data_IF_999323799868
#
_entry.id   IF_999323799868
#
_cell.length_a   1.000
_cell.length_b   1.000
_cell.length_c   1.000
_cell.angle_alpha   90.00
_cell.angle_beta   90.00
_cell.angle_gamma   90.00
#
_symmetry.space_group_name_H-M   'P 1'
#
loop_
_entity.id
_entity.type
_entity.pdbx_description
1 polymer ?
#
# COMPACT_ATOMS: atom_id res chain seq x y z
N UNK A 1 -14.63 -28.66 6.05
CA UNK A 1 -13.54 -27.58 5.79
C UNK A 1 -13.26 -27.67 4.86
N UNK A 2 -13.97 -26.23 3.42
CA UNK A 2 -13.34 -25.82 2.55
C UNK A 2 -12.00 -25.82 1.96
N UNK A 3 -11.79 -25.83 1.05
CA UNK A 3 -9.97 -26.27 0.33
C UNK A 3 -8.99 -24.39 1.08
N UNK A 4 -10.02 -23.02 0.97
CA UNK A 4 -9.71 -22.03 1.75
C UNK A 4 -9.00 -22.42 3.21
N UNK A 5 -10.15 -22.63 3.74
CA UNK A 5 -9.53 -23.08 5.37
C UNK A 5 -9.25 -23.64 5.39
N UNK A 6 -8.20 -25.16 4.55
CA UNK A 6 -7.22 -26.12 4.58
C UNK A 6 -5.81 -24.80 4.16
N UNK A 7 -5.85 -24.01 3.44
CA UNK A 7 -5.10 -23.57 2.87
C UNK A 7 -4.50 -22.38 3.99
N UNK A 8 -5.70 -21.55 4.88
CA UNK A 8 -4.95 -21.08 5.68
C UNK A 8 -4.78 -21.70 7.40
N UNK A 9 -5.27 -22.79 7.35
CA UNK A 9 -4.55 -23.46 8.29
C UNK A 9 -3.29 -23.78 8.19
N UNK A 10 -2.90 -24.82 6.93
CA UNK A 10 -1.26 -24.37 6.35
C UNK A 10 -0.37 -23.18 6.33
N UNK A 11 -0.91 -22.32 6.09
CA UNK A 11 -0.08 -20.76 5.81
C UNK A 11 0.16 -20.82 7.71
N UNK A 12 -1.10 -20.45 8.77
CA UNK A 12 -0.71 -20.01 10.37
C UNK A 12 0.13 -21.17 10.56
N UNK A 13 0.07 -22.56 10.38
CA UNK A 13 1.23 -24.03 10.79
C UNK A 13 2.86 -23.34 10.38
N UNK A 14 2.85 -22.75 9.36
CA UNK A 14 3.79 -22.30 9.10
C UNK A 14 4.48 -20.83 8.92
N UNK A 15 3.36 -20.28 9.63
CA UNK A 15 3.70 -18.92 10.38
C UNK A 15 2.71 -18.53 11.73
N UNK A 16 3.45 -19.76 12.89
CA UNK A 16 2.40 -19.54 14.01
C UNK A 16 3.07 -18.28 14.49
N UNK A 17 3.77 -17.88 14.31
CA UNK A 17 3.81 -16.06 14.68
C UNK A 17 2.91 -15.35 14.37
N UNK A 18 1.88 -15.33 13.33
CA UNK A 18 1.10 -14.71 12.84
C UNK A 18 -0.23 -15.19 13.30
N UNK A 19 -0.36 -15.96 13.92
CA UNK A 19 -1.64 -16.39 14.98
C UNK A 19 -2.93 -15.41 15.29
N UNK A 20 -2.35 -13.90 15.95
CA UNK A 20 -3.23 -12.83 16.62
C UNK A 20 -3.69 -11.90 15.12
N UNK A 21 -2.84 -12.25 13.98
CA UNK A 21 -3.10 -11.69 12.65
C UNK A 21 -3.83 -12.39 11.52
N UNK A 22 -4.10 -13.58 11.88
CA UNK A 22 -5.05 -14.73 11.05
C UNK A 22 -6.09 -14.19 10.25
N UNK A 23 -6.61 -13.05 10.61
CA UNK A 23 -7.78 -12.38 10.12
C UNK A 23 -7.49 -11.52 8.69
N UNK A 24 -5.88 -10.46 8.36
CA UNK A 24 -4.96 -10.44 7.93
C UNK A 24 -4.28 -11.34 6.89
N UNK A 25 -3.76 -12.17 7.44
CA UNK A 25 -3.39 -13.20 6.72
C UNK A 25 -4.34 -14.13 6.10
N UNK A 26 -5.78 -14.52 5.63
CA UNK A 26 -6.56 -14.67 5.42
C UNK A 26 -7.00 -13.84 4.19
N UNK A 27 -6.59 -12.53 4.07
CA UNK A 27 -6.78 -11.56 3.02
C UNK A 27 -5.77 -11.42 2.28
N UNK A 28 -4.65 -11.36 3.06
CA UNK A 28 -2.95 -11.74 1.75
C UNK A 28 -3.30 -12.52 1.36
N UNK A 29 -3.97 -14.20 1.64
CA UNK A 29 -4.50 -15.25 0.49
C UNK A 29 -4.82 -14.78 -0.31
N UNK A 30 -6.00 -14.50 0.07
CA UNK A 30 -7.34 -13.54 -1.19
C UNK A 30 -6.20 -13.13 -1.90
N UNK A 31 -5.36 -11.90 -1.62
CA UNK A 31 -4.78 -10.80 -2.73
C UNK A 31 -4.09 -11.85 -3.57
N UNK A 32 -3.59 -13.22 -3.94
CA UNK A 32 -2.60 -13.96 -4.31
C UNK A 32 -3.74 -14.11 -5.78
N UNK A 33 -4.95 -14.40 -4.97
CA UNK A 33 -6.06 -15.30 -5.85
C UNK A 33 -7.04 -14.04 -6.84
N UNK A 34 -6.84 -12.53 -6.59
CA UNK A 34 -7.53 -11.62 -7.13
C UNK A 34 -6.51 -11.02 -8.14
N UNK A 35 -5.35 -11.00 -7.82
CA UNK A 35 -3.70 -10.35 -8.59
C UNK A 35 -3.57 -11.47 -9.91
N UNK A 36 -4.42 -12.94 -9.57
CA UNK A 36 -4.00 -13.94 -10.46
C UNK A 36 -5.08 -13.63 -11.50
N UNK A 37 -6.31 -14.07 -10.69
CA UNK A 37 -7.63 -13.27 -12.01
C UNK A 37 -7.52 -12.11 -12.41
N UNK A 38 -7.12 -10.94 -12.26
CA UNK A 38 -6.94 -9.59 -12.52
C UNK A 38 -5.75 -9.95 -13.72
N UNK A 39 -4.55 -10.75 -13.72
CA UNK A 39 -4.09 -10.97 -14.52
C UNK A 39 -4.19 -11.69 -15.86
N UNK A 40 -5.23 -12.78 -15.28
CA UNK A 40 -5.81 -13.72 -16.79
C UNK A 40 -6.67 -12.65 -17.78
N UNK A 41 -7.80 -11.91 -17.16
CA UNK A 41 -8.21 -10.90 -17.55
C UNK A 41 -7.62 -9.73 -18.10
N UNK A 42 -6.10 -10.08 -18.09
CA UNK A 42 -5.25 -8.93 -19.38
C UNK A 42 -5.37 -7.44 -18.16
N UNK A 43 -5.39 -7.42 -17.40
CA UNK A 43 -5.64 -5.88 -16.51
C UNK A 43 -4.70 -5.35 -16.25
N UNK A 44 -3.98 -5.99 -15.60
CA UNK A 44 -2.23 -6.41 -15.53
C UNK A 44 -1.06 -5.60 -16.21
N UNK A 45 -1.67 -5.74 -17.51
CA UNK A 45 -0.77 -5.34 -18.41
C UNK A 45 -0.76 -3.76 -18.36
N UNK A 46 -1.92 -3.06 -17.93
CA UNK A 46 -1.81 -1.33 -17.98
C UNK A 46 -1.94 -0.96 -16.51
N UNK A 47 -2.07 -1.68 -15.59
CA UNK A 47 -1.66 -1.44 -14.71
C UNK A 47 -0.28 -1.41 -13.65
N UNK A 48 -0.23 -0.81 -12.50
CA UNK A 48 1.12 -0.86 -11.87
C UNK A 48 0.35 -1.05 -10.44
N UNK A 49 1.07 -1.88 -10.13
CA UNK A 49 1.04 -2.69 -8.30
C UNK A 49 1.93 -1.83 -7.45
N UNK A 50 0.88 -1.00 -6.51
CA UNK A 50 1.52 0.25 -5.64
C UNK A 50 1.40 0.22 -4.35
N UNK A 51 1.92 1.11 -3.79
CA UNK A 51 1.83 1.14 -2.11
C UNK A 51 1.90 0.31 -1.64
N UNK A 52 1.29 0.16 0.51
CA UNK A 52 2.15 -0.72 1.17
C UNK A 52 2.07 -2.23 0.96
N UNK A 53 0.97 -2.91 0.27
CA UNK A 53 0.70 -4.04 -0.56
C UNK A 53 1.71 -4.45 -1.37
N UNK A 54 2.33 -3.52 -2.32
CA UNK A 54 3.26 -3.86 -3.18
C UNK A 54 4.31 -3.89 -2.39
N UNK A 55 5.02 -3.67 -1.36
CA UNK A 55 6.03 -3.23 -0.20
C UNK A 55 5.99 -5.02 0.23
N UNK A 56 4.52 -5.26 0.82
CA UNK A 56 4.22 -6.57 0.86
C UNK A 56 4.70 -7.48 0.54
N UNK A 57 3.70 -7.62 -0.64
CA UNK A 57 4.04 -8.89 -1.80
C UNK A 57 5.05 -9.26 -2.40
N UNK A 58 5.85 -8.16 -3.19
CA UNK A 58 6.56 -7.79 -3.76
C UNK A 58 8.05 -7.68 -3.35
N UNK A 59 8.03 -6.90 -2.44
CA UNK A 59 9.20 -6.56 -1.83
C UNK A 59 10.10 -7.18 -0.41
N UNK A 60 8.81 -7.40 0.20
CA UNK A 60 8.83 -8.20 1.37
C UNK A 60 8.51 -7.73 2.56
N UNK A 61 8.15 -6.59 3.01
CA UNK A 61 8.09 -5.71 4.12
C UNK A 61 7.18 -6.95 4.64
N UNK A 62 7.83 -6.82 6.13
CA UNK A 62 7.44 -7.22 7.52
C UNK A 62 5.96 -7.44 7.64
N UNK A 63 5.40 -6.11 7.74
CA UNK A 63 3.90 -5.89 8.26
C UNK A 63 3.10 -6.42 7.29
N UNK A 64 1.92 -6.69 7.64
CA UNK A 64 0.99 -7.01 6.52
C UNK A 64 0.06 -6.07 6.00
N UNK A 65 -0.92 -6.29 5.31
CA UNK A 65 -1.27 -5.27 4.66
C UNK A 65 -3.11 -6.01 3.52
N UNK A 66 -3.71 -5.43 4.35
CA UNK A 66 -5.17 -5.65 3.72
C UNK A 66 -5.81 -5.32 2.51
N UNK A 67 -5.28 -4.32 2.08
CA UNK A 67 -6.08 -3.69 0.26
C UNK A 67 -5.29 -3.73 -0.90
N UNK A 68 -5.84 -3.47 -1.90
CA UNK A 68 -4.97 -3.89 -3.23
C UNK A 68 -5.26 -2.38 -3.80
N UNK A 69 -3.74 -1.90 -3.94
CA UNK A 69 -3.54 -0.19 -4.67
C UNK A 69 -2.34 -0.40 -6.02
N UNK A 70 -3.50 0.00 -7.23
CA UNK A 70 -2.59 0.05 -8.45
C UNK A 70 -2.64 1.46 -8.84
N UNK A 71 -2.18 1.60 -9.78
CA UNK A 71 -2.30 2.97 -10.84
C UNK A 71 -2.56 2.39 -12.34
N UNK A 72 -3.00 3.36 -13.05
CA UNK A 72 -3.53 2.62 -14.50
C UNK A 72 -3.43 4.05 -15.48
N UNK A 73 -2.01 4.95 -15.16
CA UNK A 73 -2.30 6.15 -15.91
C UNK A 73 -3.38 7.64 -15.53
N UNK A 74 -2.85 8.32 -16.79
CA UNK A 74 -4.30 9.05 -16.90
C UNK A 74 -5.67 9.26 -17.08
N UNK A 75 -4.96 7.64 -18.72
CA UNK A 75 -6.50 7.66 -19.36
C UNK A 75 -7.10 6.33 -18.53
N UNK A 76 -6.91 5.80 -17.86
CA UNK A 76 -8.09 4.95 -16.96
C UNK A 76 -9.20 4.96 -17.24
N UNK A 77 -10.10 3.90 -17.68
CA UNK A 77 -11.29 4.01 -17.63
C UNK A 77 -12.17 2.97 -16.59
N UNK A 78 -12.75 3.18 -16.42
CA UNK A 78 -14.00 2.32 -15.36
C UNK A 78 -14.30 0.79 -16.82
N UNK A 79 -14.48 1.56 -17.75
CA UNK A 79 -14.72 -0.26 -18.84
C UNK A 79 -13.87 -0.92 -18.92
N UNK A 80 -12.30 -0.75 -18.25
CA UNK A 80 -11.50 -1.87 -18.35
C UNK A 80 -11.96 -2.67 -17.15
N UNK A 81 -12.68 -2.26 -15.55
CA UNK A 81 -13.04 -3.30 -14.62
C UNK A 81 -14.65 -3.60 -14.97
N UNK A 82 -14.96 -3.28 -15.97
CA UNK A 82 -16.14 -3.99 -16.32
C UNK A 82 -15.83 -5.87 -16.24
N UNK A 83 -16.54 -6.41 -16.12
CA UNK A 83 -16.38 -8.36 -16.03
C UNK A 83 -15.50 -8.28 -14.82
N UNK A 84 -14.49 -7.68 -14.10
CA UNK A 84 -13.96 -7.81 -12.91
C UNK A 84 -14.54 -8.82 -11.90
N UNK A 85 -15.33 -7.77 -11.85
CA UNK A 85 -16.71 -8.41 -10.70
C UNK A 85 -16.82 -9.55 -10.69
N UNK A 86 -17.95 -10.05 -11.95
CA UNK A 86 -18.13 -11.18 -12.33
C UNK A 86 -16.93 -12.67 -12.40
N UNK A 87 -16.18 -12.00 -12.87
CA UNK A 87 -14.98 -12.59 -12.79
C UNK A 87 -13.88 -13.23 -11.51
N UNK A 88 -14.37 -12.34 -10.76
CA UNK A 88 -13.88 -12.50 -9.37
C UNK A 88 -14.59 -13.50 -8.87
N UNK A 89 -15.91 -13.22 -8.59
CA UNK A 89 -17.00 -13.84 -7.96
C UNK A 89 -17.15 -15.57 -8.47
N UNK A 90 -16.47 -15.34 -9.57
CA UNK A 90 -17.18 -17.17 -10.47
C UNK A 90 -16.16 -17.66 -10.03
N UNK A 91 -14.79 -17.26 -10.15
CA UNK A 91 -13.41 -18.10 -10.22
C UNK A 91 -13.47 -18.07 -8.58
N UNK A 92 -13.53 -17.32 -7.49
CA UNK A 92 -13.68 -17.31 -5.92
C UNK A 92 -14.24 -18.59 -5.77
N UNK A 93 -15.66 -18.49 -6.15
CA UNK A 93 -16.59 -19.46 -5.97
C UNK A 93 -16.49 -21.02 -5.70
N UNK A 94 -15.84 -20.97 -7.63
CA UNK A 94 -15.25 -22.40 -8.07
C UNK A 94 -14.65 -23.12 -7.31
N UNK A 95 -13.53 -22.30 -7.35
CA UNK A 95 -11.98 -22.24 -6.62
C UNK A 95 -12.24 -22.90 -4.78
N UNK A 96 -12.90 -22.64 -4.33
CA UNK A 96 -13.19 -22.43 -2.57
C UNK A 96 -14.70 -23.14 -2.21
N UNK A 97 -15.87 -23.18 -3.49
CA UNK A 97 -16.90 -23.16 -2.50
C UNK A 97 -17.61 -21.57 -1.75
N UNK A 98 -16.63 -20.35 -1.98
CA UNK A 98 -17.18 -19.50 -1.20
C UNK A 98 -18.18 -18.75 -1.81
N UNK A 99 -18.89 -18.48 -0.96
CA UNK A 99 -19.69 -17.13 -1.25
C UNK A 99 -19.04 -15.74 -1.34
N UNK A 100 -19.60 -14.83 -3.01
CA UNK A 100 -17.73 -13.85 -2.72
C UNK A 100 -19.31 -13.10 -3.40
N UNK A 101 -19.01 -11.54 -2.94
CA UNK A 101 -19.86 -10.24 -4.05
C UNK A 101 -18.78 -9.02 -4.24
N UNK A 102 -18.74 -8.64 -5.07
CA UNK A 102 -18.08 -7.90 -5.73
C UNK A 102 -18.39 -6.04 -5.91
N UNK A 103 -18.23 -5.68 -5.10
CA UNK A 103 -19.05 -4.12 -5.21
C UNK A 103 -18.25 -3.58 -6.61
N UNK A 104 -19.80 -2.66 -7.78
CA UNK A 104 -19.72 -1.81 -8.67
C UNK A 104 -18.25 -0.91 -8.57
N UNK A 105 -17.75 -0.93 -9.33
CA UNK A 105 -16.35 0.13 -9.53
C UNK A 105 -17.41 1.59 -9.09
N UNK A 106 -16.60 2.28 -7.95
CA UNK A 106 -17.00 3.72 -7.87
C UNK A 106 -15.97 4.59 -7.89
N UNK A 107 -16.41 6.05 -8.84
CA UNK A 107 -16.00 6.87 -9.48
C UNK A 107 -15.54 7.37 -7.92
N UNK A 108 -14.13 7.68 -7.07
CA UNK A 108 -13.94 8.43 -5.78
C UNK A 108 -13.74 9.97 -6.47
N UNK A 109 -14.03 11.41 -6.32
CA UNK A 109 -13.62 12.29 -7.02
C UNK A 109 -13.04 13.21 -6.52
N UNK A 110 -11.74 13.03 -5.71
CA UNK A 110 -11.05 14.18 -4.75
C UNK A 110 -9.85 14.15 -6.10
N UNK A 111 -8.78 14.30 -4.98
CA UNK A 111 -7.21 15.47 -5.58
C UNK A 111 -7.10 14.45 -7.40
N UNK A 112 -7.50 13.43 -7.31
CA UNK A 112 -6.99 12.28 -8.11
C UNK A 112 -8.63 11.40 -8.20
N UNK A 113 -8.75 11.05 -9.59
CA UNK A 113 -9.51 9.84 -10.05
C UNK A 113 -9.48 8.96 -9.67
N UNK A 114 -10.17 7.95 -8.42
CA UNK A 114 -9.81 6.41 -7.90
C UNK A 114 -11.40 5.73 -8.23
N UNK A 115 -10.91 4.91 -8.62
CA UNK A 115 -11.88 3.96 -8.61
C UNK A 115 -11.83 2.62 -7.86
N UNK A 116 -12.73 2.70 -7.07
CA UNK A 116 -12.93 1.79 -5.74
C UNK A 116 -14.12 0.42 -5.97
N UNK A 117 -13.06 -0.62 -5.45
CA UNK A 117 -14.08 -2.20 -5.67
C UNK A 117 -13.94 -2.61 -4.06
N UNK A 118 -14.71 -3.63 -3.97
CA UNK A 118 -14.62 -4.26 -2.54
C UNK A 118 -14.99 -5.57 -2.97
N UNK A 119 -14.16 -6.47 -2.68
CA UNK A 119 -14.51 -7.75 -2.62
C UNK A 119 -14.47 -8.55 -0.73
N UNK A 120 -15.69 -9.09 -0.72
CA UNK A 120 -16.51 -9.64 0.30
C UNK A 120 -16.93 -11.07 0.26
N UNK A 121 -16.17 -11.20 1.26
CA UNK A 121 -16.26 -13.51 1.53
C UNK A 121 -17.35 -13.36 2.54
N UNK A 122 -18.21 -14.53 2.47
CA UNK A 122 -19.41 -14.66 3.39
C UNK A 122 -20.27 -14.12 3.74
N UNK A 123 -20.96 -13.06 2.81
CA UNK A 123 -21.72 -11.80 3.22
C UNK A 123 -22.92 -12.05 4.02
N UNK A 124 -23.29 -13.47 3.53
CA UNK A 124 -24.81 -13.98 4.29
C UNK A 124 -24.63 -14.44 5.83
N UNK A 125 -23.52 -15.26 6.15
CA UNK A 125 -22.82 -15.83 7.54
C UNK A 125 -22.75 -14.74 8.53
N UNK A 126 -23.38 -14.33 9.08
CA UNK A 126 -23.39 -12.88 10.11
C UNK A 126 -22.25 -13.98 11.61
N UNK A 127 -22.29 -15.32 11.64
CA UNK A 127 -21.42 -16.21 12.43
C UNK A 127 -20.05 -16.17 12.39
N UNK A 128 -19.78 -15.77 11.08
CA UNK A 128 -18.69 -16.10 10.55
C UNK A 128 -17.53 -15.33 10.35
N UNK A 129 -16.40 -14.65 10.56
CA UNK A 129 -15.95 -13.33 9.91
C UNK A 129 -16.17 -13.35 8.41
N UNK A 130 -16.37 -12.05 7.95
CA UNK A 130 -16.15 -11.94 6.47
C UNK A 130 -14.53 -11.00 6.08
N UNK A 131 -14.70 -11.24 5.34
CA UNK A 131 -13.40 -10.64 4.69
C UNK A 131 -13.69 -9.50 3.48
N UNK A 132 -12.94 -8.59 3.95
CA UNK A 132 -13.29 -7.30 3.06
C UNK A 132 -11.77 -6.27 2.60
N UNK A 133 -11.73 -6.85 1.45
CA UNK A 133 -10.80 -6.11 0.53
C UNK A 133 -11.27 -5.58 0.02
N UNK A 134 -10.09 -4.26 -0.10
CA UNK A 134 -10.50 -3.11 -1.41
C UNK A 134 -9.83 -3.05 -2.59
N UNK A 135 -10.06 -2.98 -3.43
CA UNK A 135 -9.41 -2.77 -4.61
C UNK A 135 -9.13 -1.18 -5.58
N UNK A 136 -8.15 -0.47 -4.88
CA UNK A 136 -8.07 0.94 -5.12
C UNK A 136 -7.58 1.34 -6.59
N UNK A 137 -7.75 1.67 -7.77
CA UNK A 137 -7.15 2.24 -9.23
C UNK A 137 -6.78 3.58 -8.93
N UNK A 138 -5.62 4.05 -8.73
CA UNK A 138 -5.49 5.52 -9.13
C UNK A 138 -5.46 5.50 -10.57
N UNK A 139 -6.01 6.63 -10.96
CA UNK A 139 -5.47 7.42 -12.61
C UNK A 139 -4.71 8.33 -12.50
N UNK A 140 -3.11 7.91 -12.04
CA UNK A 140 -1.96 8.79 -11.86
C UNK A 140 -0.79 7.73 -12.83
N UNK A 141 -0.11 8.18 -12.62
CA UNK A 141 1.31 7.33 -13.27
C UNK A 141 2.23 7.29 -13.13
N UNK A 142 3.05 5.59 -13.14
CA UNK A 142 3.69 5.39 -12.56
C UNK A 142 5.30 5.92 -13.37
N UNK A 143 6.31 6.35 -12.79
CA UNK A 143 7.55 7.09 -13.36
C UNK A 143 8.70 5.96 -13.17
N UNK A 144 8.75 4.67 -12.34
CA UNK A 144 9.51 3.74 -12.39
C UNK A 144 8.68 2.67 -12.22
N UNK A 145 8.26 2.14 -13.24
CA UNK A 145 7.93 0.46 -13.20
C UNK A 145 8.98 -0.48 -12.96
N UNK A 146 8.58 -1.52 -12.45
CA UNK A 146 9.74 -3.13 -12.16
C UNK A 146 8.15 -4.30 -12.87
N UNK A 147 8.93 -4.93 -13.62
CA UNK A 147 8.68 -6.66 -13.19
C UNK A 147 9.16 -7.12 -12.08
N UNK A 148 7.58 -7.81 -11.60
CA UNK A 148 8.39 -8.34 -10.31
C UNK A 148 7.06 -9.08 -9.99
N UNK A 149 7.23 -10.85 -9.00
CA UNK A 149 7.12 -11.79 -8.81
C UNK A 149 6.81 -11.57 -7.50
N UNK A 150 5.28 -12.28 -7.13
CA UNK A 150 4.93 -12.10 -5.71
C UNK A 150 5.61 -13.18 -5.05
N UNK A 151 5.95 -13.14 -3.54
CA UNK A 151 6.45 -13.56 -2.84
C UNK A 151 5.54 -14.27 -1.96
N UNK A 152 5.92 -16.18 -1.68
CA UNK A 152 5.32 -16.61 -1.18
C UNK A 152 5.62 -16.98 0.27
N UNK A 153 4.54 -16.01 1.20
CA UNK A 153 5.11 -15.63 2.55
C UNK A 153 4.47 -16.58 3.67
N UNK A 154 3.88 -17.49 2.75
CA UNK A 154 3.31 -18.32 3.72
C UNK A 154 3.59 -19.85 3.65
N UNK A 155 4.12 -20.05 2.28
CA UNK A 155 4.79 -21.56 2.28
C UNK A 155 3.55 -22.22 1.48
N UNK A 156 1.93 -21.76 0.95
CA UNK A 156 0.91 -22.45 0.40
C UNK A 156 1.29 -21.85 -1.20
N UNK A 157 0.99 -23.18 -1.93
CA UNK A 157 0.55 -22.25 -3.34
C UNK A 157 -0.93 -21.89 -3.48
N UNK A 158 -0.69 -20.47 -3.86
CA UNK A 158 -1.88 -19.80 -4.42
C UNK A 158 -1.84 -19.59 -5.86
N UNK A 159 -1.21 -20.49 -6.61
CA UNK A 159 -1.43 -20.78 -8.02
C UNK A 159 -0.67 -19.35 -8.76
N UNK A 160 0.35 -18.49 -8.16
CA UNK A 160 1.20 -17.05 -8.47
C UNK A 160 2.34 -17.93 -9.18
N UNK A 161 3.24 -18.82 -8.38
CA UNK A 161 3.97 -18.55 -8.79
C UNK A 161 4.66 -18.58 -10.39
N UNK A 162 5.81 -18.04 -11.08
CA UNK A 162 6.12 -17.35 -12.02
C UNK A 162 4.95 -16.65 -12.61
N UNK A 163 4.12 -16.08 -11.71
CA UNK A 163 3.23 -14.46 -12.02
C UNK A 163 4.28 -13.48 -11.88
N UNK A 164 4.43 -12.70 -13.32
CA UNK A 164 4.92 -11.62 -13.01
C UNK A 164 4.04 -10.33 -13.34
N UNK A 165 4.33 -9.64 -12.75
CA UNK A 165 3.29 -8.15 -12.88
C UNK A 165 4.16 -7.06 -12.61
N UNK A 166 3.87 -5.49 -13.44
CA UNK A 166 4.17 -4.64 -13.39
C UNK A 166 4.09 -4.18 -11.88
N UNK A 167 5.13 -3.84 -11.09
CA UNK A 167 5.07 -3.00 -9.96
C UNK A 167 6.08 -1.78 -9.84
N UNK A 168 5.59 -0.85 -8.84
CA UNK A 168 6.27 0.62 -8.52
C UNK A 168 7.59 0.56 -7.66
N UNK A 169 8.74 0.87 -8.17
CA UNK A 169 9.97 1.07 -7.59
C UNK A 169 10.13 1.20 -6.32
N UNK A 170 10.77 1.00 -5.56
CA UNK A 170 10.57 1.18 -4.27
C UNK A 170 11.01 2.43 -3.68
N UNK A 171 11.93 2.87 -4.57
CA UNK A 171 11.93 4.43 -4.55
C UNK A 171 11.15 5.31 -5.22
N UNK A 172 9.93 5.19 -6.14
CA UNK A 172 9.30 5.74 -6.12
C UNK A 172 7.97 5.70 -5.10
N UNK A 173 7.74 4.40 -4.86
CA UNK A 173 6.93 3.96 -3.72
C UNK A 173 7.49 5.43 -2.50
N UNK A 174 8.55 5.28 -2.01
CA UNK A 174 9.44 6.25 -1.23
C UNK A 174 8.80 7.60 -1.33
N UNK A 175 8.97 8.03 -2.72
CA UNK A 175 8.02 9.40 -3.20
C UNK A 175 6.93 9.76 -2.84
N UNK A 176 6.48 8.65 -3.35
CA UNK A 176 4.66 8.41 -2.62
C UNK A 176 4.16 8.45 -1.36
N UNK A 177 5.03 7.61 -0.51
CA UNK A 177 4.61 8.27 0.92
C UNK A 177 5.00 9.21 1.17
N UNK A 178 6.05 10.32 0.90
CA UNK A 178 6.48 11.52 1.72
C UNK A 178 5.42 12.31 1.18
N UNK A 179 5.02 12.19 -0.51
CA UNK A 179 3.83 13.08 -1.08
C UNK A 179 2.40 12.65 -0.25
N UNK A 180 2.52 11.50 -0.25
CA UNK A 180 1.14 10.93 0.75
C UNK A 180 1.02 11.79 2.33
N UNK A 181 1.90 11.88 2.92
CA UNK A 181 2.67 12.69 3.97
C UNK A 181 1.92 14.28 4.06
N UNK A 182 2.35 14.95 2.86
CA UNK A 182 2.06 16.03 3.03
C UNK A 182 0.29 16.33 2.67
N UNK A 183 0.01 15.80 1.31
CA UNK A 183 -1.04 15.56 0.75
C UNK A 183 -2.04 15.32 1.58
N UNK A 184 -1.92 13.91 2.19
CA UNK A 184 -3.69 13.18 2.63
C UNK A 184 -3.94 14.59 3.78
N UNK A 185 -5.12 14.99 3.39
CA UNK A 185 -6.00 15.74 4.13
C UNK A 185 -6.55 15.09 5.74
N UNK A 186 -6.27 15.96 6.60
CA UNK A 186 -6.86 15.60 8.15
C UNK A 186 -6.03 14.57 8.60
N UNK A 187 -5.21 13.97 7.93
CA UNK A 187 -4.67 12.41 9.05
C UNK A 187 -3.17 11.90 8.34
N UNK A 188 -2.45 11.79 9.37
CA UNK A 188 -1.24 10.85 9.17
C UNK A 188 -1.62 9.61 9.61
N UNK A 189 -1.33 9.16 8.41
CA UNK A 189 -1.03 7.24 8.52
C UNK A 189 -0.01 6.74 8.72
N UNK A 190 -0.59 6.02 9.49
CA UNK A 190 0.87 5.63 10.64
C UNK A 190 1.36 4.15 9.84
N UNK A 191 0.60 3.48 9.33
CA UNK A 191 1.30 2.75 8.67
C UNK A 191 2.06 3.38 7.33
N UNK A 192 2.17 4.49 6.68
CA UNK A 192 3.13 5.57 5.93
C UNK A 192 4.20 5.72 6.83
N UNK A 193 4.46 5.94 7.88
CA UNK A 193 5.27 5.99 8.90
C UNK A 193 6.09 4.76 8.79
N UNK A 194 5.57 3.67 9.16
CA UNK A 194 6.31 2.49 8.97
C UNK A 194 7.00 1.96 7.56
N UNK A 195 6.80 2.24 6.96
CA UNK A 195 6.97 2.04 5.54
C UNK A 195 8.49 3.05 4.83
N UNK A 196 8.20 4.21 5.24
CA UNK A 196 9.05 5.22 5.32
C UNK A 196 10.04 4.52 5.61
N UNK A 197 10.60 4.45 7.09
CA UNK A 197 11.32 3.80 8.15
C UNK A 197 12.04 2.61 7.62
N UNK A 198 10.85 1.21 7.27
CA UNK A 198 11.10 0.29 6.33
C UNK A 198 11.92 0.64 5.01
N UNK A 199 11.62 0.97 4.10
CA UNK A 199 12.73 1.66 2.73
C UNK A 199 13.71 2.14 3.25
N UNK A 200 14.07 3.13 4.21
CA UNK A 200 15.36 3.75 4.55
C UNK A 200 16.03 2.39 5.15
N UNK A 201 15.91 1.74 6.19
CA UNK A 201 16.33 0.52 6.92
C UNK A 201 17.12 -0.20 5.66
N UNK A 202 16.35 -0.65 4.42
CA UNK A 202 16.75 -1.35 3.19
C UNK A 202 17.53 -0.20 2.30
N UNK A 203 17.89 0.54 2.82
CA UNK A 203 19.05 1.62 1.72
C UNK A 203 18.55 2.27 0.99
N UNK A 204 17.84 2.54 0.67
CA UNK A 204 16.71 3.45 -0.37
C UNK A 204 16.85 4.92 -0.11
N UNK A 205 17.24 5.32 -0.98
CA UNK A 205 17.51 7.05 -1.53
C UNK A 205 16.22 7.13 -1.93
N UNK A 206 15.95 8.80 -1.56
CA UNK A 206 14.72 9.25 -2.27
C UNK A 206 15.19 9.78 -3.59
N UNK A 207 14.19 9.64 -4.47
CA UNK A 207 14.17 10.23 -6.10
C UNK A 207 13.74 11.47 -5.95
N UNK A 208 14.56 12.38 -4.95
CA UNK A 208 14.06 14.37 -5.18
C UNK A 208 13.31 14.58 -6.76
N UNK A 209 13.49 14.25 -7.81
CA UNK A 209 13.61 14.08 -9.07
C UNK A 209 11.59 13.88 -9.05
N UNK A 210 11.40 12.83 -8.35
CA UNK A 210 10.16 12.53 -8.35
C UNK A 210 9.09 13.73 -7.82
N UNK A 211 9.42 14.04 -6.86
CA UNK A 211 8.95 15.11 -6.21
C UNK A 211 7.95 15.87 -6.49
N UNK A 212 8.64 16.63 -7.60
CA UNK A 212 7.89 17.97 -8.43
C UNK A 212 6.88 16.78 -9.44
N UNK A 213 7.06 16.01 -10.19
CA UNK A 213 6.33 15.77 -10.92
C UNK A 213 5.18 14.49 -10.31
N UNK A 214 5.62 14.20 -9.02
CA UNK A 214 4.33 13.47 -8.21
C UNK A 214 3.08 14.79 -7.48
N UNK A 215 3.83 15.77 -7.35
CA UNK A 215 3.10 17.06 -6.65
C UNK A 215 2.30 17.47 -8.34
N UNK A 216 2.76 17.32 -9.31
CA UNK A 216 2.00 17.85 -10.60
C UNK A 216 1.32 16.80 -10.97
N UNK A 217 1.37 15.63 -10.73
CA UNK A 217 0.48 14.79 -11.53
C UNK A 217 -1.00 14.56 -10.34
N UNK A 218 -0.70 15.20 -9.01
CA UNK A 218 -1.88 15.38 -8.26
C UNK A 218 -2.58 16.94 -8.46
N UNK A 219 -2.20 17.54 -9.67
CA UNK A 219 -2.58 18.98 -9.77
C UNK A 219 -2.55 20.18 -8.71
N UNK A 220 -1.34 20.10 -7.65
CA UNK A 220 -1.12 20.97 -6.72
C UNK A 220 0.59 21.34 -7.06
N UNK A 221 0.41 22.62 -6.33
CA UNK A 221 1.62 23.22 -6.29
C UNK A 221 2.57 23.00 -5.54
N UNK A 222 4.05 23.37 -5.74
CA UNK A 222 4.94 23.25 -4.87
C UNK A 222 5.48 24.01 -3.58
N UNK A 223 4.40 25.03 -4.22
CA UNK A 223 4.42 26.27 -2.21
C UNK A 223 3.49 25.70 -1.23
N UNK A 224 2.29 25.09 -1.95
CA UNK A 224 0.78 24.31 -1.19
C UNK A 224 1.57 22.87 -0.77
N UNK A 225 2.68 22.50 -1.22
CA UNK A 225 3.30 21.11 -0.77
C UNK A 225 3.60 21.42 0.06
N UNK A 226 4.37 22.26 0.55
CA UNK A 226 5.55 22.83 1.27
C UNK A 226 5.07 22.71 2.73
N UNK A 227 4.43 24.10 2.47
CA UNK A 227 3.74 24.40 3.37
C UNK A 227 2.51 23.24 4.22
N UNK A 228 2.48 22.19 3.76
CA UNK A 228 1.88 21.47 4.34
C UNK A 228 2.86 19.96 4.63
N UNK A 229 3.77 19.60 3.73
CA UNK A 229 4.89 19.07 4.58
C UNK A 229 5.88 19.77 6.08
N UNK A 230 5.53 20.90 5.72
CA UNK A 230 6.37 21.73 6.98
C UNK A 230 5.09 21.29 8.56
N UNK A 231 3.63 21.64 8.10
CA UNK A 231 3.06 21.45 8.96
C UNK A 231 2.38 19.52 9.74
N UNK A 232 3.10 18.99 8.35
CA UNK A 232 2.61 17.42 9.11
C UNK A 232 4.38 17.08 9.69
N UNK A 233 5.45 17.89 9.29
CA UNK A 233 6.58 17.55 10.36
C UNK A 233 6.38 18.06 11.42
N UNK A 234 5.56 19.17 12.03
CA UNK A 234 5.84 19.87 13.15
C UNK A 234 4.98 19.41 13.86
N UNK A 235 3.72 18.84 13.22
CA UNK A 235 2.70 17.54 13.57
C UNK A 235 3.52 16.84 14.49
N UNK A 236 4.44 15.43 13.69
CA UNK A 236 5.12 14.34 14.12
C UNK A 236 6.27 14.48 14.97
N UNK A 237 6.44 15.73 15.53
CA UNK A 237 7.27 16.53 16.40
C UNK A 237 6.74 17.06 17.81
N UNK A 238 5.59 17.20 17.91
CA UNK A 238 4.93 18.16 19.43
C UNK A 238 3.80 17.65 19.25
N UNK A 239 2.79 16.41 18.42
CA UNK A 239 1.56 15.54 19.27
C UNK A 239 1.81 14.19 20.10
N UNK A 240 1.80 14.44 20.97
CA UNK A 240 2.12 12.96 21.80
C UNK A 240 1.04 11.88 21.06
N UNK A 241 -0.28 12.09 20.92
CA UNK A 241 -0.91 11.28 20.67
C UNK A 241 -0.87 10.15 19.46
N UNK A 242 0.19 10.96 18.57
CA UNK A 242 0.55 10.26 17.24
C UNK A 242 0.81 8.85 17.52
N UNK A 243 2.04 8.83 18.23
CA UNK A 243 2.83 7.45 19.09
C UNK A 243 1.68 6.98 19.20
N UNK A 244 0.95 7.01 20.46
CA UNK A 244 -0.18 6.21 20.89
C UNK A 244 -0.95 5.16 19.25
N UNK A 245 -1.57 6.09 18.44
CA UNK A 245 -2.10 5.89 17.43
C UNK A 245 -1.43 5.14 16.46
N UNK A 246 0.05 5.15 16.34
CA UNK A 246 0.91 4.49 15.84
C UNK A 246 1.03 3.23 16.29
N UNK A 247 1.52 2.94 17.40
CA UNK A 247 1.00 1.62 17.86
C UNK A 247 0.04 1.10 17.81
N UNK A 248 -1.13 1.61 18.26
CA UNK A 248 -2.35 0.68 18.05
C UNK A 248 -2.25 0.13 16.46
N UNK A 249 -2.21 1.42 15.35
CA UNK A 249 -2.60 1.11 13.95
C UNK A 249 -1.23 0.12 13.53
N UNK A 250 -0.42 -0.56 14.38
CA UNK A 250 0.62 -0.86 14.09
C UNK A 250 0.54 -2.07 14.38
N UNK A 251 0.11 -2.71 15.48
CA UNK A 251 -0.24 -3.63 15.94
C UNK A 251 -1.18 -4.50 15.64
N UNK A 252 -1.99 -4.08 14.43
CA UNK A 252 -2.75 -4.96 13.56
C UNK A 252 -2.09 -5.59 12.90
N UNK A 253 -0.91 -5.22 12.40
CA UNK A 253 -0.14 -5.46 10.98
C UNK A 253 0.66 -6.30 11.18
N UNK A 254 1.70 -6.23 12.85
CA UNK A 254 2.87 -6.88 12.91
C UNK A 254 3.11 -7.71 13.90
N UNK A 255 3.82 -9.20 13.99
CA UNK A 255 3.75 -10.18 15.00
C UNK A 255 3.98 -9.29 16.27
N UNK A 256 3.29 -10.16 17.40
CA UNK A 256 3.22 -9.24 19.01
C UNK A 256 4.72 -9.13 19.09
N UNK A 257 5.84 -9.98 18.73
CA UNK A 257 7.33 -10.07 19.04
C UNK A 257 7.95 -8.44 18.48
N UNK A 258 7.33 -8.42 17.36
CA UNK A 258 7.90 -6.80 16.84
C UNK A 258 7.36 -5.52 16.97
N UNK A 259 6.12 -5.93 17.53
CA UNK A 259 5.01 -4.75 18.72
C UNK A 259 6.00 -4.54 19.85
N UNK A 260 6.26 -5.48 20.94
CA UNK A 260 6.99 -5.51 22.18
C UNK A 260 8.62 -4.82 22.11
N UNK A 261 9.26 -5.63 21.01
CA UNK A 261 10.69 -5.51 20.81
C UNK A 261 11.42 -4.02 20.18
N UNK A 262 10.15 -3.31 19.42
CA UNK A 262 10.26 -2.32 18.39
C UNK A 262 9.33 -0.97 18.27
N UNK A 263 7.91 -1.86 18.11
CA UNK A 263 7.09 -0.44 18.23
C UNK A 263 6.65 -0.03 19.68
N UNK A 264 6.53 -0.85 20.36
CA UNK A 264 6.20 0.03 21.79
C UNK A 264 7.50 0.87 22.65
N UNK A 265 9.02 0.50 21.90
CA UNK A 265 10.21 0.87 22.72
C UNK A 265 10.36 1.95 22.03
N UNK A 266 9.88 3.43 23.21
CA UNK A 266 10.27 4.31 22.91
C UNK A 266 11.40 5.04 22.11
N UNK A 267 12.52 4.63 22.48
CA UNK A 267 13.45 5.10 21.21
C UNK A 267 13.46 4.58 19.76
N UNK A 268 12.39 3.67 19.59
CA UNK A 268 12.46 3.31 18.10
C UNK A 268 11.51 4.83 17.92
N UNK A 269 10.47 5.28 18.78
CA UNK A 269 9.72 6.17 18.02
C UNK A 269 10.38 7.88 18.25
N UNK A 270 11.60 7.98 18.58
CA UNK A 270 12.70 8.92 18.35
C UNK A 270 13.44 8.62 17.32
N UNK A 271 13.51 7.70 17.04
CA UNK A 271 14.18 7.33 15.53
C UNK A 271 13.64 7.62 14.17
N UNK A 272 12.03 6.52 14.47
CA UNK A 272 11.35 6.90 13.03
C UNK A 272 10.97 8.21 13.03
N UNK A 273 10.84 9.10 14.06
CA UNK A 273 9.96 10.72 13.80
C UNK A 273 11.58 11.23 13.46
N UNK A 274 13.05 11.28 13.70
CA UNK A 274 14.43 11.96 13.16
C UNK A 274 14.52 11.58 11.80
N UNK A 275 13.66 10.25 11.13
CA UNK A 275 14.16 9.98 9.87
C UNK A 275 12.73 10.31 8.94
N UNK A 276 11.74 10.04 9.24
CA UNK A 276 10.80 10.72 8.92
C UNK A 276 10.90 12.10 8.53
N UNK A 277 11.50 13.14 9.38
CA UNK A 277 12.22 14.35 9.43
C UNK A 277 12.39 15.34 8.33
N UNK A 278 13.87 13.84 8.78
CA UNK A 278 14.86 14.26 7.79
C UNK A 278 14.96 14.00 6.26
N UNK A 279 13.91 13.03 5.91
CA UNK A 279 13.31 13.16 4.24
C UNK A 279 12.70 14.14 4.08
N UNK A 280 11.50 14.98 4.94
CA UNK A 280 10.97 15.74 4.85
C UNK A 280 11.53 17.42 4.51
N UNK A 281 12.69 17.39 5.61
CA UNK A 281 13.65 18.47 4.99
C UNK A 281 14.55 18.20 3.80
N UNK A 282 14.92 17.52 3.35
CA UNK A 282 15.66 16.50 2.50
C UNK A 282 14.91 17.32 1.26
N UNK A 283 13.12 16.87 0.78
CA UNK A 283 12.47 17.36 0.03
C UNK A 283 12.42 18.64 0.12
N UNK A 284 12.42 19.45 1.21
CA UNK A 284 11.99 21.32 1.58
C UNK A 284 13.30 21.87 0.73
N UNK A 285 14.70 21.47 1.23
CA UNK A 285 15.87 21.92 0.36
C UNK A 285 15.67 21.63 -0.63
N UNK A 286 15.36 20.77 -1.50
CA UNK A 286 15.43 19.86 -2.60
C UNK A 286 14.37 21.23 -3.47
N UNK A 287 13.40 21.33 -3.11
CA UNK A 287 12.06 22.08 -4.10
C UNK A 287 12.63 23.50 -3.60
N UNK A 288 13.12 24.19 -2.42
CA UNK A 288 13.41 25.75 -2.16
C UNK A 288 14.86 25.97 -2.98
N UNK A 289 15.88 24.85 -2.95
CA UNK A 289 16.89 25.53 -3.99
C UNK A 289 15.98 25.66 -5.84
N UNK A 290 15.22 24.98 -6.19
CA UNK A 290 14.77 25.15 -7.50
C UNK A 290 13.74 26.34 -7.70
N UNK A 291 13.69 27.08 -7.01
CA UNK A 291 12.98 28.09 -6.66
C UNK A 291 13.67 29.48 -6.99
N UNK A 292 14.90 29.30 -6.52
CA UNK A 292 15.91 30.76 -6.82
C UNK A 292 16.35 30.77 -8.60
N UNK A 293 16.84 31.95 -8.81
CA UNK A 293 17.23 32.40 -10.18
C UNK A 293 18.29 31.27 -10.59
N UNK A 294 18.56 30.69 -12.19
CA UNK A 294 19.12 29.85 -12.58
C UNK A 294 20.23 30.77 -12.26
N UNK A 295 21.55 29.90 -11.47
CA UNK A 295 22.73 30.69 -11.62
C UNK A 295 23.47 30.54 -13.40
N UNK A 296 23.36 31.64 -13.41
CA UNK A 296 24.15 31.70 -14.69
C UNK A 296 25.35 31.47 -14.14
N UNK A 297 26.30 30.55 -14.71
CA UNK A 297 27.53 29.78 -15.03
C UNK A 297 28.01 31.30 -15.58
N UNK A 298 29.15 32.32 -15.31
CA UNK A 298 29.82 33.15 -15.87
C UNK A 298 30.83 31.89 -16.80
#
# INVERSE_FOLDING_TARGET
MNLFDQLVFQAMKNKAELAPLRVVVEKELLHHDIIREMSVAGLLDSLTFIGGTCLRACYGSNRLSEDLDFTGGKNFNRATLSDLAAILVDRLEAKYGLHVTVSEPKKDTGNVDTWKMCVITRPEQKSLPSQRINIDICALPSHDRRPMMLRNHYGVEMGTSGLIIQAQSREEILADKLVALALRANRLKNRDLWDIVWLKQQGIDLPLDLIPKKILDRHRSTAEFLDLLNERKSQLQLDVELRYDFIKEMTRFLPARIVAETIENEAFWSYLTSVVCAECAQVAKALGNASGPPKFKM
#
